data_IF_396577258345
#
_entry.id   IF_396577258345
#
_cell.length_a   1.000
_cell.length_b   1.000
_cell.length_c   1.000
_cell.angle_alpha   90.00
_cell.angle_beta   90.00
_cell.angle_gamma   90.00
#
_symmetry.space_group_name_H-M   'P 1'
#
loop_
_entity.id
_entity.type
_entity.pdbx_description
1 polymer ?
#
# COMPACT_ATOMS: atom_id res chain seq x y z
N UNK A 1 -23.58 51.57 25.41
CA UNK A 1 -23.05 50.43 24.00
C UNK A 1 -22.79 49.25 24.50
N UNK A 2 -23.68 48.64 24.68
CA UNK A 2 -22.84 46.62 24.88
C UNK A 2 -22.66 46.19 23.53
N UNK A 3 -21.10 46.25 23.58
CA UNK A 3 -20.84 45.17 22.47
C UNK A 3 -21.04 43.75 22.59
N UNK A 4 -22.26 43.27 21.97
CA UNK A 4 -22.85 41.77 22.36
C UNK A 4 -21.78 41.14 21.25
N UNK A 5 -20.55 41.03 21.74
CA UNK A 5 -19.34 40.04 21.19
C UNK A 5 -20.09 38.12 21.55
N UNK A 6 -21.12 38.05 20.43
CA UNK A 6 -21.69 36.61 20.48
C UNK A 6 -20.53 35.92 19.94
N UNK A 7 -20.28 34.91 20.45
CA UNK A 7 -19.12 34.04 20.17
C UNK A 7 -19.87 33.36 18.48
N UNK A 8 -20.88 33.26 18.19
CA UNK A 8 -21.24 32.38 16.97
C UNK A 8 -21.69 33.84 15.79
N UNK A 9 -21.75 35.28 16.28
CA UNK A 9 -21.47 36.47 15.10
C UNK A 9 -20.11 36.53 15.06
N UNK A 10 -18.89 36.13 16.16
CA UNK A 10 -17.73 36.36 15.34
C UNK A 10 -16.90 35.01 14.47
N UNK A 11 -17.54 33.73 14.84
CA UNK A 11 -17.73 32.86 13.86
C UNK A 11 -18.07 33.52 12.45
N UNK A 12 -19.41 33.77 12.29
CA UNK A 12 -19.70 34.61 10.68
C UNK A 12 -19.28 35.19 10.05
N UNK A 13 -18.91 35.97 10.91
CA UNK A 13 -17.53 37.28 10.64
C UNK A 13 -16.14 37.23 10.13
N UNK A 14 -15.99 35.90 10.16
CA UNK A 14 -14.29 35.48 9.83
C UNK A 14 -14.78 35.00 8.23
N UNK A 15 -13.67 35.24 7.15
CA UNK A 15 -14.15 34.58 5.64
C UNK A 15 -14.67 33.26 5.38
N UNK A 16 -15.66 33.48 4.66
CA UNK A 16 -16.60 32.29 4.42
C UNK A 16 -15.88 31.23 4.60
N UNK A 17 -16.27 30.48 5.86
CA UNK A 17 -16.07 29.20 6.63
C UNK A 17 -16.26 28.11 5.70
N UNK A 18 -17.14 28.22 5.20
CA UNK A 18 -17.38 26.92 4.48
C UNK A 18 -16.46 26.62 2.94
N UNK A 19 -16.41 27.66 2.28
CA UNK A 19 -15.06 27.60 1.10
C UNK A 19 -13.75 27.73 1.59
N UNK A 20 -13.45 28.42 3.13
CA UNK A 20 -12.20 27.87 3.87
C UNK A 20 -11.91 26.64 4.03
N UNK A 21 -13.25 25.59 4.81
CA UNK A 21 -12.79 24.31 5.17
C UNK A 21 -13.37 23.80 3.89
N UNK A 22 -13.26 23.68 2.70
CA UNK A 22 -13.73 22.70 1.21
C UNK A 22 -12.00 23.16 0.99
N UNK A 23 -11.30 24.14 1.21
CA UNK A 23 -10.35 24.40 0.38
C UNK A 23 -9.58 23.58 0.80
N UNK A 24 -9.47 24.08 2.41
CA UNK A 24 -8.05 22.70 3.50
C UNK A 24 -8.53 21.43 2.92
N UNK A 25 -9.90 21.04 2.96
CA UNK A 25 -9.84 19.63 2.57
C UNK A 25 -9.37 19.26 1.10
N UNK A 26 -9.66 19.92 0.27
CA UNK A 26 -9.22 19.50 -0.96
C UNK A 26 -7.90 19.74 -1.11
N UNK A 27 -6.97 20.10 -0.58
CA UNK A 27 -5.70 20.01 -0.38
C UNK A 27 -5.31 19.20 0.87
N UNK A 28 -5.86 19.05 2.02
CA UNK A 28 -5.77 17.60 2.58
C UNK A 28 -6.00 16.38 1.66
N UNK A 29 -7.00 16.16 1.30
CA UNK A 29 -7.31 15.17 0.50
C UNK A 29 -6.17 15.24 -0.94
N UNK A 30 -5.56 15.88 -1.42
CA UNK A 30 -4.43 15.70 -2.41
C UNK A 30 -3.52 15.32 -1.76
N UNK A 31 -3.34 15.90 -0.79
CA UNK A 31 -1.31 15.53 0.11
C UNK A 31 -1.68 14.54 0.92
N UNK A 32 -2.67 13.86 1.09
CA UNK A 32 -3.37 12.31 1.89
C UNK A 32 -2.94 11.23 0.51
N UNK A 33 -3.57 11.80 -0.74
CA UNK A 33 -3.30 10.58 -1.36
C UNK A 33 -1.87 10.90 -2.15
N UNK A 34 -1.14 11.83 -2.45
CA UNK A 34 0.47 11.80 -3.15
C UNK A 34 0.66 10.81 -1.80
N UNK A 35 0.26 10.70 -0.61
CA UNK A 35 1.21 10.80 0.51
C UNK A 35 1.23 8.75 -0.02
N UNK A 36 -0.55 8.22 -0.22
CA UNK A 36 -0.64 7.04 -0.55
C UNK A 36 0.22 6.49 -1.35
N UNK A 37 0.43 7.37 -2.92
CA UNK A 37 1.35 6.87 -4.00
C UNK A 37 2.05 6.68 -3.91
N UNK A 38 3.01 7.67 -2.94
CA UNK A 38 4.12 7.61 -2.95
C UNK A 38 4.93 6.39 -1.72
N UNK A 39 4.03 6.06 -0.73
CA UNK A 39 3.82 5.08 0.17
C UNK A 39 3.97 3.55 -0.86
N UNK A 40 2.94 3.57 -1.92
CA UNK A 40 2.75 2.51 -2.74
C UNK A 40 3.95 2.26 -3.50
N UNK A 41 4.17 2.95 -3.51
CA UNK A 41 5.71 3.32 -5.22
C UNK A 41 6.79 3.03 -3.98
N UNK A 42 7.01 3.06 -2.82
CA UNK A 42 8.10 2.47 -1.72
C UNK A 42 8.19 1.39 -1.86
N UNK A 43 6.41 0.54 -1.32
CA UNK A 43 6.59 -0.79 -1.29
C UNK A 43 7.21 -1.49 -2.45
N UNK A 44 6.69 -0.99 -3.44
CA UNK A 44 6.93 -1.37 -4.67
C UNK A 44 8.41 -1.89 -5.16
N UNK A 45 9.08 -0.59 -4.72
CA UNK A 45 10.43 -0.68 -4.94
C UNK A 45 11.24 -1.61 -4.11
N UNK A 46 11.15 -1.46 -2.27
CA UNK A 46 11.41 -2.38 -1.65
C UNK A 46 11.08 -3.91 -1.79
N UNK A 47 10.25 -4.15 -2.56
CA UNK A 47 10.07 -5.38 -3.39
C UNK A 47 10.95 -6.17 -4.50
N UNK A 48 12.21 -6.40 -4.07
CA UNK A 48 12.46 -6.69 -5.35
C UNK A 48 12.60 -8.20 -5.79
N UNK A 49 12.70 -8.61 -7.27
CA UNK A 49 12.90 -9.81 -7.72
C UNK A 49 14.16 -10.25 -7.66
N UNK A 50 14.17 -11.16 -6.78
CA UNK A 50 15.43 -12.10 -6.76
C UNK A 50 15.42 -13.46 -6.01
N UNK A 51 15.87 -14.84 -6.87
CA UNK A 51 16.31 -15.81 -6.09
C UNK A 51 15.72 -16.10 -4.55
N UNK A 52 15.83 -17.23 -4.18
CA UNK A 52 16.07 -17.28 -2.57
C UNK A 52 15.12 -16.50 -1.66
N UNK A 53 15.07 -16.76 -0.69
CA UNK A 53 14.46 -16.24 0.61
C UNK A 53 15.05 -14.96 1.16
N UNK A 54 14.68 -13.82 1.55
CA UNK A 54 15.10 -12.49 2.48
C UNK A 54 15.54 -13.35 3.61
N UNK A 55 16.32 -12.01 4.67
CA UNK A 55 16.25 -12.10 5.64
C UNK A 55 15.38 -11.80 6.68
N UNK A 56 14.68 -12.27 7.80
CA UNK A 56 13.48 -11.95 8.68
C UNK A 56 14.14 -10.22 9.12
N UNK A 57 12.68 -9.91 9.21
CA UNK A 57 12.54 -8.19 9.28
C UNK A 57 12.68 -7.36 7.96
N UNK A 58 13.35 -8.16 6.93
CA UNK A 58 13.75 -7.37 5.57
C UNK A 58 12.45 -7.89 4.90
N UNK A 59 11.93 -6.72 3.71
CA UNK A 59 11.28 -6.95 2.56
C UNK A 59 11.17 -8.23 2.05
N UNK A 60 10.47 -9.07 1.58
CA UNK A 60 10.27 -10.22 0.92
C UNK A 60 10.79 -10.37 -0.45
N UNK A 61 11.10 -10.88 -0.87
CA UNK A 61 11.92 -11.19 -2.14
C UNK A 61 10.76 -11.72 -3.17
N UNK A 62 10.87 -10.95 -4.43
CA UNK A 62 9.65 -11.63 -5.38
C UNK A 62 9.94 -12.24 -6.20
N UNK A 63 8.54 -13.31 -6.55
CA UNK A 63 8.81 -14.74 -7.57
C UNK A 63 7.96 -14.47 -8.87
N UNK A 64 8.36 -14.45 -9.66
CA UNK A 64 7.46 -14.60 -10.71
C UNK A 64 6.51 -16.02 -11.57
N UNK A 65 7.55 -17.21 -10.54
CA UNK A 65 6.48 -18.83 -10.96
C UNK A 65 5.12 -18.91 -10.68
N UNK A 66 5.12 -19.18 -12.13
CA UNK A 66 3.10 -19.28 -12.06
C UNK A 66 2.48 -18.41 -11.21
N UNK A 67 2.17 -17.29 -11.30
CA UNK A 67 1.67 -16.30 -12.02
C UNK A 67 0.60 -16.22 -12.78
N UNK A 68 -0.88 -15.98 -12.64
CA UNK A 68 -2.39 -15.78 -13.37
C UNK A 68 -2.11 -13.99 -13.67
N UNK A 69 -0.97 -13.28 -13.40
CA UNK A 69 -0.63 -11.82 -13.47
C UNK A 69 0.65 -11.70 -14.45
N UNK A 70 0.21 -11.04 -15.41
CA UNK A 70 1.19 -10.66 -15.99
C UNK A 70 1.26 -9.37 -16.90
N UNK A 71 2.17 -8.94 -16.89
CA UNK A 71 2.25 -6.79 -17.44
C UNK A 71 2.90 -7.26 -19.34
N UNK A 72 2.36 -6.42 -19.76
CA UNK A 72 2.85 -6.15 -21.46
C UNK A 72 4.15 -5.23 -21.16
N UNK A 73 5.55 -6.18 -22.01
CA UNK A 73 6.90 -6.09 -22.09
C UNK A 73 6.97 -5.59 -23.58
N UNK A 74 8.02 -4.60 -24.18
CA UNK A 74 8.47 -4.63 -25.96
C UNK A 74 9.52 -5.19 -25.68
N UNK A 75 9.15 -6.23 -26.87
CA UNK A 75 10.36 -7.77 -27.26
C UNK A 75 11.30 -5.97 -28.16
N UNK A 76 12.44 -6.90 -28.44
CA UNK A 76 13.55 -6.50 -28.71
C UNK A 76 12.63 -5.98 -30.28
N UNK A 77 12.44 -7.16 -30.63
CA UNK A 77 11.58 -6.53 -32.40
C UNK A 77 10.26 -5.84 -32.24
N UNK A 78 10.26 -4.74 -31.38
CA UNK A 78 8.94 -4.20 -31.42
C UNK A 78 7.19 -4.66 -30.90
N UNK A 79 7.27 -5.77 -31.25
CA UNK A 79 5.97 -6.93 -30.78
C UNK A 79 6.39 -6.66 -28.96
N UNK A 80 4.50 -6.65 -28.63
CA UNK A 80 4.37 -6.74 -27.26
C UNK A 80 4.13 -8.27 -26.67
N UNK A 81 4.95 -8.61 -25.92
CA UNK A 81 4.97 -9.58 -25.36
C UNK A 81 4.58 -9.67 -23.86
N UNK A 82 3.39 -10.46 -23.13
CA UNK A 82 2.74 -10.68 -21.72
C UNK A 82 4.30 -11.55 -21.10
N UNK A 83 4.56 -10.66 -20.06
CA UNK A 83 5.78 -11.36 -18.82
C UNK A 83 4.97 -11.64 -17.66
N UNK A 84 5.00 -12.64 -17.06
CA UNK A 84 4.89 -13.33 -15.88
C UNK A 84 5.21 -11.89 -14.64
N UNK A 85 4.61 -11.75 -14.06
CA UNK A 85 5.09 -10.95 -12.29
C UNK A 85 4.06 -11.22 -11.45
N UNK A 86 4.52 -10.78 -10.04
CA UNK A 86 4.53 -11.74 -8.97
C UNK A 86 3.12 -10.71 -8.00
N UNK A 87 1.89 -11.53 -7.71
CA UNK A 87 0.85 -11.05 -7.17
C UNK A 87 1.30 -9.78 -5.90
N UNK A 88 2.37 -10.28 -5.15
CA UNK A 88 2.79 -9.68 -3.86
C UNK A 88 3.03 -8.18 -4.62
N UNK A 89 3.76 -8.26 -5.72
CA UNK A 89 4.17 -6.45 -6.32
C UNK A 89 3.34 -5.53 -6.41
N UNK A 90 2.40 -6.60 -7.22
CA UNK A 90 1.47 -5.71 -8.74
C UNK A 90 0.38 -5.82 -7.54
N UNK A 91 -0.59 -6.30 -6.63
CA UNK A 91 -1.78 -6.33 -5.99
C UNK A 91 -1.46 -5.06 -4.64
N UNK A 92 -0.61 -4.23 -4.70
CA UNK A 92 -0.57 -3.12 -3.75
C UNK A 92 -1.24 -1.78 -4.33
N UNK A 93 -2.11 -1.91 -3.13
CA UNK A 93 -2.98 -0.44 -3.42
C UNK A 93 -3.50 0.50 -2.24
N UNK A 94 -3.95 1.77 -2.41
CA UNK A 94 -4.15 2.38 -1.66
C UNK A 94 -5.26 3.22 -2.11
N UNK A 95 -6.34 3.55 -1.09
CA UNK A 95 -7.85 4.44 -1.47
C UNK A 95 -7.14 5.53 0.08
N UNK A 96 -7.57 6.76 -0.30
CA UNK A 96 -8.51 7.78 0.53
C UNK A 96 -10.27 7.47 1.33
N UNK A 97 -9.97 7.51 2.37
CA UNK A 97 -11.62 7.50 2.79
C UNK A 97 -12.19 9.03 3.01
N UNK A 98 -13.12 9.24 2.58
CA UNK A 98 -14.01 11.33 2.66
C UNK A 98 -14.43 10.92 3.89
N UNK A 99 -15.20 9.88 4.43
CA UNK A 99 -15.68 9.86 5.70
C UNK A 99 -14.52 10.06 7.11
N UNK A 100 -13.77 9.37 6.97
CA UNK A 100 -12.48 9.19 7.90
C UNK A 100 -11.52 9.98 8.01
N UNK A 101 -11.47 10.77 6.37
CA UNK A 101 -10.28 11.73 6.30
C UNK A 101 -9.24 10.61 6.49
N UNK A 102 -9.02 9.72 5.78
CA UNK A 102 -7.57 8.74 6.08
C UNK A 102 -7.62 8.29 4.96
N UNK A 103 -5.72 7.79 4.78
CA UNK A 103 -5.33 7.07 3.77
C UNK A 103 -4.92 5.58 4.52
N UNK A 104 -5.79 4.25 3.25
CA UNK A 104 -5.73 2.95 3.99
C UNK A 104 -4.62 2.63 2.55
N UNK A 105 -3.09 1.93 3.16
CA UNK A 105 -2.69 1.93 2.09
C UNK A 105 -2.04 0.07 2.55
N UNK A 106 -2.51 -0.88 1.53
CA UNK A 106 -1.88 -2.20 2.22
C UNK A 106 -1.80 -3.30 0.70
N UNK A 107 -1.15 -4.52 0.76
CA UNK A 107 -1.13 -5.33 0.22
C UNK A 107 -2.97 -6.42 0.37
N UNK A 108 -3.44 -6.29 -1.10
CA UNK A 108 -4.65 -7.06 -1.11
C UNK A 108 -4.63 -8.65 -1.22
N UNK A 109 -5.37 -9.48 -0.48
CA UNK A 109 -5.04 -11.15 -0.32
C UNK A 109 -4.45 -11.72 -1.66
N UNK A 110 -3.99 -12.84 -1.86
CA UNK A 110 -3.71 -13.35 -3.02
C UNK A 110 -3.71 -15.09 -2.42
N UNK A 111 -3.74 -16.10 -3.33
CA UNK A 111 -3.89 -17.40 -2.97
C UNK A 111 -5.05 -18.60 -3.11
N UNK A 112 -5.17 -19.57 -2.65
CA UNK A 112 -6.61 -19.97 -3.11
C UNK A 112 -6.66 -19.91 -1.53
N UNK A 113 -7.97 -20.03 -1.31
CA UNK A 113 -8.88 -20.31 -0.21
C UNK A 113 -8.55 -20.77 0.71
N UNK A 114 -8.11 -21.85 0.40
CA UNK A 114 -6.88 -23.11 1.05
C UNK A 114 -6.14 -22.52 1.65
N UNK A 115 -4.74 -21.92 0.76
CA UNK A 115 -3.63 -21.32 1.61
C UNK A 115 -3.54 -19.91 2.14
N UNK A 116 -2.43 -20.09 2.84
CA UNK A 116 -2.17 -18.99 3.73
C UNK A 116 -2.86 -18.11 3.29
N UNK A 117 -3.30 -16.86 3.71
CA UNK A 117 -3.13 -15.14 3.30
C UNK A 117 -1.54 -14.85 3.30
N UNK A 118 -0.88 -14.98 2.27
CA UNK A 118 0.32 -14.82 2.54
C UNK A 118 0.44 -13.04 2.47
N UNK A 119 -0.09 -12.34 2.44
CA UNK A 119 0.62 -10.54 2.57
C UNK A 119 0.48 -10.55 4.14
N UNK A 120 -0.32 -11.17 4.26
CA UNK A 120 -0.74 -10.74 6.49
C UNK A 120 0.51 -11.97 7.21
N UNK A 121 0.97 -12.92 6.16
CA UNK A 121 1.83 -13.86 7.12
C UNK A 121 3.56 -13.37 6.78
N UNK A 122 3.39 -12.43 5.63
CA UNK A 122 4.70 -11.47 5.53
C UNK A 122 4.99 -10.20 6.27
N UNK A 123 3.84 -9.73 6.30
CA UNK A 123 3.54 -8.70 7.28
C UNK A 123 3.88 -9.13 9.06
N UNK A 124 3.33 -9.56 9.16
CA UNK A 124 3.05 -9.93 11.17
C UNK A 124 4.31 -11.46 11.34
N UNK A 125 4.43 -12.15 10.71
CA UNK A 125 4.54 -13.53 10.79
C UNK A 125 3.66 -14.39 10.81
N UNK A 126 4.08 -15.47 11.90
CA UNK A 126 3.27 -16.55 12.13
C UNK A 126 3.02 -18.26 11.27
N UNK A 127 2.32 -19.34 11.80
CA UNK A 127 1.81 -20.11 10.97
C UNK A 127 0.67 -20.00 10.44
N UNK A 128 1.17 -21.38 9.37
CA UNK A 128 -0.09 -21.27 8.25
C UNK A 128 0.66 -23.10 7.41
N UNK A 129 -0.69 -23.03 6.53
CA UNK A 129 -0.78 -24.30 5.91
C UNK A 129 -0.22 -24.02 4.30
N UNK A 130 0.64 -24.78 4.01
CA UNK A 130 0.82 -24.44 2.09
C UNK A 130 1.05 -25.56 1.28
N UNK A 131 0.77 -25.84 0.63
CA UNK A 131 1.13 -27.17 -0.38
C UNK A 131 2.41 -27.21 -0.84
N UNK A 132 2.35 -28.30 -0.01
CA UNK A 132 4.20 -29.06 0.02
C UNK A 132 3.70 -29.88 -1.39
N UNK A 133 4.54 -29.15 -2.29
CA UNK A 133 4.88 -30.24 -3.70
C UNK A 133 3.77 -30.12 -4.40
N UNK A 134 4.03 -31.57 -5.79
CA UNK A 134 3.07 -31.28 -6.96
C UNK A 134 1.92 -32.44 -6.59
N UNK A 135 2.08 -33.13 -5.55
CA UNK A 135 1.35 -34.55 -4.77
C UNK A 135 0.02 -33.62 -4.05
N UNK A 136 -0.08 -32.34 -3.86
CA UNK A 136 -0.94 -31.55 -3.23
C UNK A 136 -0.67 -31.79 -1.44
N UNK A 137 0.03 -32.21 -1.51
CA UNK A 137 0.06 -32.97 0.28
C UNK A 137 0.14 -31.51 0.95
N UNK A 138 -0.63 -30.86 2.08
CA UNK A 138 -0.19 -29.73 2.53
C UNK A 138 0.43 -30.07 4.07
N UNK A 139 1.15 -29.08 3.98
CA UNK A 139 1.97 -28.97 5.16
C UNK A 139 2.12 -27.58 6.18
N UNK A 140 1.99 -27.86 7.61
CA UNK A 140 2.52 -26.43 8.14
C UNK A 140 3.57 -25.91 8.25
N UNK A 141 3.94 -24.78 8.12
CA UNK A 141 5.23 -23.81 8.14
C UNK A 141 4.70 -22.43 9.14
N UNK A 142 6.17 -22.06 9.46
CA UNK A 142 6.04 -21.12 10.33
C UNK A 142 7.38 -20.08 9.83
N UNK A 143 6.53 -18.76 9.71
CA UNK A 143 7.29 -18.13 8.83
C UNK A 143 7.51 -16.59 10.08
N UNK A 144 9.11 -16.21 10.09
CA UNK A 144 9.24 -14.67 10.73
C UNK A 144 8.75 -13.84 9.86
N UNK A 145 8.25 -12.47 10.34
CA UNK A 145 8.20 -11.06 10.18
C UNK A 145 9.11 -11.02 9.01
N UNK A 146 8.47 -10.24 7.83
CA UNK A 146 9.22 -9.87 6.82
C UNK A 146 8.55 -8.45 6.42
N UNK A 147 8.15 -7.24 6.99
CA UNK A 147 7.17 -6.26 7.42
C UNK A 147 8.01 -5.23 5.73
N UNK A 148 6.91 -5.27 5.14
CA UNK A 148 7.46 -4.26 4.37
C UNK A 148 6.30 -2.85 3.70
N UNK A 149 5.39 -2.97 4.34
CA UNK A 149 4.16 -1.97 4.58
C UNK A 149 4.68 -0.82 5.39
N UNK A 150 4.71 -0.69 6.77
CA UNK A 150 5.14 0.46 7.78
C UNK A 150 6.24 0.67 7.42
N UNK A 151 7.07 -0.17 7.15
CA UNK A 151 8.75 0.75 6.63
C UNK A 151 8.99 1.84 5.36
N UNK A 152 8.00 1.14 5.04
CA UNK A 152 7.40 2.07 3.64
C UNK A 152 6.70 3.51 3.70
N UNK A 153 5.93 3.51 4.57
CA UNK A 153 4.97 4.20 5.21
C UNK A 153 5.95 5.19 6.23
N UNK A 154 6.51 4.91 6.69
CA UNK A 154 7.33 5.59 8.28
C UNK A 154 8.25 6.24 7.17
N UNK A 155 8.94 5.99 6.42
CA UNK A 155 10.20 6.11 5.61
C UNK A 155 9.62 7.21 4.46
N UNK A 156 8.95 7.17 3.94
CA UNK A 156 7.66 8.30 3.04
C UNK A 156 7.06 9.48 4.42
N UNK A 157 6.91 9.31 5.34
CA UNK A 157 6.26 10.26 6.35
C UNK A 157 7.52 11.43 6.61
N UNK A 158 8.66 10.30 7.04
CA UNK A 158 10.18 10.90 7.54
C UNK A 158 10.21 11.62 6.05
N UNK A 159 10.52 11.44 4.89
CA UNK A 159 10.59 12.12 3.62
C UNK A 159 10.18 13.69 3.68
N UNK A 160 9.26 13.05 3.95
CA UNK A 160 8.20 14.80 3.64
C UNK A 160 7.48 15.09 1.88
N UNK A 161 7.93 14.32 0.89
CA UNK A 161 8.05 14.17 -0.57
C UNK A 161 6.79 14.66 -0.86
N UNK A 162 5.70 14.01 -0.30
CA UNK A 162 3.95 14.05 -0.35
C UNK A 162 3.43 15.95 0.00
N UNK A 163 4.66 16.43 0.47
CA UNK A 163 4.50 17.79 0.75
C UNK A 163 4.88 18.77 -0.34
N UNK A 164 5.67 18.76 -1.03
CA UNK A 164 6.33 19.64 -1.78
C UNK A 164 5.51 19.57 -3.69
N UNK A 165 4.17 18.96 -3.50
CA UNK A 165 3.27 18.98 -4.47
C UNK A 165 2.23 20.09 -5.05
#
# INVERSE_FOLDING_TARGET
MAFDFSFDALKNSFFDTKAVMAAAKNEYRKTASRFGAYTRTRMKSSLRYKPGKSKPGHPPHVHRSRSKYTRPKKATDGTTVRRQVSPLKELIFFAFDHETQSVVIGPVKFGTAADVKVPGLLEKGGAGTFKAGRSGERKRGVWSARPFVKPAGDAEAQSGKFLKG
#
